data_IF_498549957801
#
_entry.id   IF_498549957801
#
_cell.length_a   1.000
_cell.length_b   1.000
_cell.length_c   1.000
_cell.angle_alpha   90.00
_cell.angle_beta   90.00
_cell.angle_gamma   90.00
#
_symmetry.space_group_name_H-M   'P 1'
#
loop_
_entity.id
_entity.type
_entity.pdbx_description
1 polymer ?
#
# COMPACT_ATOMS: atom_id res chain seq x y z
N UNK A 1 -2.22 4.69 -15.33
CA UNK A 1 -1.57 4.42 -14.81
C UNK A 1 -0.81 5.77 -14.05
N UNK A 2 -1.59 6.21 -12.55
CA UNK A 2 -2.12 7.53 -12.44
C UNK A 2 -0.99 8.34 -11.08
N UNK A 3 -1.17 9.15 -10.71
CA UNK A 3 0.16 9.77 -9.53
C UNK A 3 -0.93 10.79 -8.71
N UNK A 4 -0.74 10.65 -6.98
CA UNK A 4 -1.11 11.51 -6.00
C UNK A 4 -0.74 12.95 -6.60
N UNK A 5 -1.57 14.03 -6.56
CA UNK A 5 -1.65 15.77 -6.89
C UNK A 5 -0.55 16.48 -5.93
N UNK A 6 -0.49 15.52 -5.04
CA UNK A 6 0.74 16.24 -3.65
C UNK A 6 2.03 15.52 -3.69
N UNK A 7 1.95 14.16 -3.76
CA UNK A 7 3.67 13.48 -3.71
C UNK A 7 4.19 12.66 -4.84
N UNK A 8 3.27 12.63 -5.98
CA UNK A 8 3.51 12.06 -7.24
C UNK A 8 3.54 10.78 -6.88
N UNK A 9 2.99 10.01 -5.83
CA UNK A 9 2.56 8.43 -5.51
C UNK A 9 2.46 8.02 -7.06
N UNK A 10 2.66 6.45 -7.03
CA UNK A 10 1.81 5.48 -7.78
C UNK A 10 0.72 5.25 -7.33
N UNK A 11 -0.38 5.32 -8.13
CA UNK A 11 -1.89 5.03 -7.82
C UNK A 11 -2.59 4.81 -9.00
N UNK A 12 -3.53 3.67 -8.76
CA UNK A 12 -4.87 3.13 -9.55
C UNK A 12 -5.86 2.66 -9.03
N UNK A 13 -6.72 2.57 -9.70
CA UNK A 13 -8.51 2.19 -8.85
C UNK A 13 -8.95 0.82 -9.85
N UNK A 14 -9.31 0.25 -9.59
CA UNK A 14 -9.62 -1.00 -9.93
C UNK A 14 -10.90 -1.60 -9.13
N UNK A 15 -12.50 -1.62 -9.77
CA UNK A 15 -13.37 -2.25 -9.24
C UNK A 15 -13.79 -1.50 -7.86
N UNK A 16 -13.60 -0.34 -7.68
CA UNK A 16 -13.72 0.03 -6.17
C UNK A 16 -12.83 0.02 -5.37
N UNK A 17 -11.68 -0.54 -5.58
CA UNK A 17 -10.18 -0.90 -4.74
C UNK A 17 -9.63 0.03 -5.09
N UNK A 18 -8.74 0.87 -4.25
CA UNK A 18 -7.49 1.28 -4.89
C UNK A 18 -6.01 1.33 -4.28
N UNK A 19 -4.92 1.28 -5.28
CA UNK A 19 -3.57 0.66 -4.81
C UNK A 19 -2.78 1.91 -5.14
N UNK A 20 -1.97 1.88 -4.14
CA UNK A 20 -1.13 2.92 -3.68
C UNK A 20 0.27 2.41 -3.48
N UNK A 21 0.91 3.59 -4.17
CA UNK A 21 2.63 3.26 -3.11
C UNK A 21 2.93 3.67 -2.20
N UNK A 22 3.81 3.29 -1.62
CA UNK A 22 4.36 4.03 0.03
C UNK A 22 4.75 4.99 -0.58
N UNK A 23 4.50 5.77 0.48
CA UNK A 23 5.13 7.19 0.43
C UNK A 23 6.54 7.26 1.37
N UNK A 24 7.56 7.14 0.98
CA UNK A 24 8.64 7.41 0.99
C UNK A 24 9.22 8.56 2.17
N UNK A 25 8.61 9.50 1.99
CA UNK A 25 8.21 10.84 2.74
C UNK A 25 8.07 10.79 3.91
N UNK A 26 7.33 9.81 4.51
CA UNK A 26 6.24 9.70 5.43
C UNK A 26 7.30 9.44 6.79
N UNK A 27 7.26 9.87 8.18
CA UNK A 27 8.01 9.22 9.45
C UNK A 27 7.79 7.49 9.75
N UNK A 28 6.98 6.52 9.17
CA UNK A 28 6.55 5.70 9.04
C UNK A 28 8.09 4.60 8.64
N UNK A 29 7.71 3.29 9.23
CA UNK A 29 9.01 2.26 9.47
C UNK A 29 8.65 1.50 7.67
N UNK A 30 7.66 1.50 6.86
CA UNK A 30 7.60 1.70 5.48
C UNK A 30 7.90 2.49 4.65
N UNK A 31 7.96 3.83 4.90
CA UNK A 31 8.27 4.80 4.53
C UNK A 31 9.94 4.10 4.28
N UNK A 32 10.39 4.30 5.16
CA UNK A 32 12.06 3.90 5.95
C UNK A 32 12.20 2.06 4.32
N UNK A 33 11.44 1.23 4.81
CA UNK A 33 11.63 0.20 3.89
C UNK A 33 11.56 0.75 2.35
N UNK A 34 10.92 1.86 2.09
CA UNK A 34 10.80 2.17 0.39
C UNK A 34 11.33 3.04 0.35
N UNK A 35 12.29 3.81 1.46
CA UNK A 35 13.84 4.30 0.73
C UNK A 35 14.80 3.59 1.04
N UNK A 36 14.87 2.19 1.17
CA UNK A 36 16.11 0.98 1.59
C UNK A 36 15.73 0.83 -0.12
N UNK A 37 14.18 1.12 -1.17
CA UNK A 37 14.45 0.49 -2.07
C UNK A 37 13.38 -1.05 -2.40
N UNK A 38 12.79 -1.05 -1.22
CA UNK A 38 11.53 -2.30 -0.65
C UNK A 38 10.54 -1.35 -1.86
N UNK A 39 9.64 -2.58 -2.82
CA UNK A 39 8.29 -1.67 -3.34
C UNK A 39 7.43 -2.27 -2.53
N UNK A 40 6.58 -1.34 -2.19
CA UNK A 40 5.29 -1.38 -1.43
C UNK A 40 4.41 -0.80 -1.63
N UNK A 41 3.25 -1.37 -2.07
CA UNK A 41 1.49 -0.98 -2.51
C UNK A 41 0.70 -1.31 -1.64
N UNK A 42 -0.18 -0.59 -1.21
CA UNK A 42 -1.60 -0.97 -0.20
C UNK A 42 -2.23 -1.15 -1.14
N UNK A 43 -3.28 -2.07 -0.67
CA UNK A 43 -4.65 -2.16 -1.22
C UNK A 43 -5.88 -1.90 -0.62
N UNK A 44 -6.26 -1.05 -0.94
CA UNK A 44 -7.34 0.06 -0.19
C UNK A 44 -9.12 -0.41 -0.78
N UNK A 45 -9.94 -0.48 0.15
CA UNK A 45 -11.57 -0.05 -0.54
C UNK A 45 -12.26 0.99 0.31
N UNK A 46 -12.21 2.02 -0.42
CA UNK A 46 -12.67 3.67 0.38
C UNK A 46 -11.70 3.80 1.47
N UNK A 47 -11.84 3.74 2.31
CA UNK A 47 -10.94 4.43 3.56
C UNK A 47 -9.95 2.96 4.17
N UNK A 48 -10.42 2.26 4.30
CA UNK A 48 -9.90 0.60 4.53
C UNK A 48 -8.79 0.32 4.04
N UNK A 49 -7.46 0.18 5.13
CA UNK A 49 -6.93 -0.88 4.27
C UNK A 49 -7.05 -2.51 4.12
N UNK A 50 -7.00 -3.08 3.60
CA UNK A 50 -7.45 -4.33 3.40
C UNK A 50 -5.71 -5.19 3.30
N UNK A 51 -5.18 -4.96 2.35
CA UNK A 51 -3.73 -6.10 2.41
C UNK A 51 -2.58 -4.88 2.00
N UNK A 52 -1.16 -5.36 1.35
CA UNK A 52 -0.39 -4.84 1.37
C UNK A 52 0.48 -5.58 0.53
N UNK A 53 1.20 -5.48 -0.69
CA UNK A 53 2.24 -6.58 -1.37
C UNK A 53 3.81 -5.62 -1.11
N UNK A 54 4.17 -6.49 -0.61
CA UNK A 54 6.04 -6.01 -0.40
C UNK A 54 6.55 -7.01 -1.26
N UNK A 55 7.73 -6.37 -1.96
CA UNK A 55 8.23 -6.78 -2.73
C UNK A 55 7.94 -8.30 -3.42
N UNK A 56 6.81 -8.08 -4.00
CA UNK A 56 5.88 -9.10 -4.59
C UNK A 56 4.73 -10.14 -4.04
N UNK A 57 5.54 -9.87 -2.87
CA UNK A 57 4.54 -10.58 -1.63
C UNK A 57 3.33 -10.54 -1.04
N UNK A 58 2.06 -10.91 -1.29
CA UNK A 58 1.03 -10.20 -0.18
C UNK A 58 0.26 -10.59 0.72
N UNK A 59 0.40 -9.58 1.27
CA UNK A 59 0.22 -9.63 2.92
C UNK A 59 -1.87 -9.31 3.26
N UNK A 60 -2.59 -10.46 3.38
CA UNK A 60 -3.88 -10.25 3.38
C UNK A 60 -4.46 -9.18 4.97
N UNK A 61 -4.50 -8.38 5.58
CA UNK A 61 -4.59 -7.77 6.47
C UNK A 61 -6.43 -8.43 7.32
N UNK A 62 -7.02 -9.01 6.43
CA UNK A 62 -8.23 -9.50 6.52
C UNK A 62 -8.08 -11.65 7.25
N UNK A 63 -6.75 -11.80 7.07
CA UNK A 63 -6.49 -13.37 7.28
C UNK A 63 -6.08 -13.64 8.86
N UNK A 64 -5.78 -12.22 9.46
CA UNK A 64 -5.26 -12.29 10.84
C UNK A 64 -6.18 -12.48 11.71
N UNK A 65 -7.50 -12.86 11.51
CA UNK A 65 -8.52 -13.26 12.53
C UNK A 65 -9.41 -14.65 12.27
N UNK A 66 -8.58 -15.23 12.13
CA UNK A 66 -9.06 -16.85 11.98
C UNK A 66 -8.72 -18.18 12.85
N UNK A 67 -7.67 -17.97 14.23
CA UNK A 67 -7.25 -18.45 15.38
C UNK A 67 -7.25 -17.38 16.42
N UNK A 68 -8.64 -17.87 16.87
CA UNK A 68 -8.72 -17.64 18.31
C UNK A 68 -10.44 -17.91 18.74
#
# INVERSE_FOLDING_TARGET
MDFTNRSGLRFFKIEGYSYLEQNPETGSNWAKMAREGHQIMWVLKGRRYLAQVRDGEFYDFRKKNKET
#
